data_IF_144707962013
#
_entry.id   IF_144707962013
#
_cell.length_a   1.000
_cell.length_b   1.000
_cell.length_c   1.000
_cell.angle_alpha   90.00
_cell.angle_beta   90.00
_cell.angle_gamma   90.00
#
_symmetry.space_group_name_H-M   'P 1'
#
loop_
_entity.id
_entity.type
_entity.pdbx_description
1 polymer ?
#
# COMPACT_ATOMS: atom_id res chain seq x y z
N UNK A 1 -24.50 30.34 -27.90
CA UNK A 1 -24.54 28.69 -28.17
C UNK A 1 -23.13 28.05 -27.53
N UNK A 2 -23.04 28.18 -26.19
CA UNK A 2 -21.88 27.35 -25.73
C UNK A 2 -22.16 26.10 -25.29
N UNK A 3 -21.09 25.43 -25.79
CA UNK A 3 -20.96 24.00 -25.88
C UNK A 3 -19.99 23.11 -24.45
N UNK A 4 -21.18 23.09 -23.74
CA UNK A 4 -20.45 22.24 -22.38
C UNK A 4 -20.26 20.79 -23.27
N UNK A 5 -18.90 20.57 -22.75
CA UNK A 5 -18.37 19.73 -22.71
C UNK A 5 -18.38 18.83 -21.72
N UNK A 6 -19.27 17.14 -21.21
CA UNK A 6 -19.09 16.65 -20.72
C UNK A 6 -17.88 15.74 -19.81
N UNK A 7 -17.03 16.16 -18.90
CA UNK A 7 -16.44 15.06 -19.20
C UNK A 7 -16.55 13.95 -18.69
N UNK A 8 -16.92 12.89 -18.84
CA UNK A 8 -17.01 11.44 -18.15
C UNK A 8 -15.90 11.27 -17.25
N UNK A 9 -16.10 11.08 -16.12
CA UNK A 9 -14.80 10.53 -15.52
C UNK A 9 -15.42 8.85 -15.57
N UNK A 10 -14.07 8.50 -16.35
CA UNK A 10 -13.80 6.98 -16.37
C UNK A 10 -13.56 6.87 -15.02
N UNK A 11 -14.37 6.12 -14.54
CA UNK A 11 -14.07 5.17 -12.84
C UNK A 11 -14.07 3.70 -13.09
N UNK A 12 -12.54 3.50 -13.94
CA UNK A 12 -12.48 2.35 -14.07
C UNK A 12 -12.23 1.99 -12.82
N UNK A 13 -13.35 1.15 -12.61
CA UNK A 13 -13.67 -0.05 -11.41
C UNK A 13 -12.53 -1.03 -11.12
N UNK A 14 -11.62 -0.68 -10.09
CA UNK A 14 -10.07 -1.64 -9.75
C UNK A 14 -10.98 -2.79 -9.93
N UNK A 15 -10.25 -4.01 -10.20
CA UNK A 15 -10.35 -5.39 -10.86
C UNK A 15 -10.48 -5.74 -9.12
N UNK A 16 -11.65 -6.33 -9.08
CA UNK A 16 -12.48 -6.68 -7.71
C UNK A 16 -11.29 -8.00 -7.19
N UNK A 17 -10.18 -8.11 -6.15
CA UNK A 17 -9.74 -8.71 -5.87
C UNK A 17 -10.10 -10.66 -4.67
N UNK A 18 -10.37 -11.30 -5.31
CA UNK A 18 -10.78 -12.46 -4.58
C UNK A 18 -11.32 -12.43 -3.36
N UNK A 19 -12.67 -12.30 -2.64
CA UNK A 19 -13.00 -11.61 -1.87
C UNK A 19 -11.73 -12.20 -0.34
N UNK A 20 -11.09 -11.40 0.20
CA UNK A 20 -10.30 -11.94 1.21
C UNK A 20 -11.33 -12.11 2.82
N UNK A 21 -11.21 -12.87 3.14
CA UNK A 21 -11.61 -13.23 4.50
C UNK A 21 -11.52 -12.06 5.16
N UNK A 22 -13.15 -11.28 5.91
CA UNK A 22 -13.78 -9.97 6.13
C UNK A 22 -12.74 -9.91 7.59
N UNK A 23 -11.42 -9.40 7.25
CA UNK A 23 -10.00 -9.16 7.79
C UNK A 23 -10.17 -7.88 9.13
N UNK A 24 -10.51 -7.96 9.91
CA UNK A 24 -10.80 -6.92 10.77
C UNK A 24 -9.73 -5.55 10.66
N UNK A 25 -8.16 -6.13 10.08
CA UNK A 25 -7.00 -4.86 9.87
C UNK A 25 -7.35 -4.30 8.80
N UNK A 26 -8.16 -5.33 7.65
CA UNK A 26 -8.93 -3.95 6.26
C UNK A 26 -9.62 -3.29 7.14
N UNK A 27 -10.64 -3.85 7.38
CA UNK A 27 -12.02 -2.66 7.71
C UNK A 27 -10.90 -1.62 7.99
N UNK A 28 -10.05 -1.76 9.08
CA UNK A 28 -10.18 -0.86 9.58
C UNK A 28 -8.78 0.45 8.98
N UNK A 29 -8.06 -0.22 8.34
CA UNK A 29 -7.02 0.65 7.47
C UNK A 29 -7.86 0.82 6.38
N UNK A 30 -9.20 0.63 5.84
CA UNK A 30 -10.55 1.04 5.06
C UNK A 30 -10.93 2.24 5.68
N UNK A 31 -10.95 2.06 7.00
CA UNK A 31 -11.73 3.38 7.90
C UNK A 31 -10.58 4.12 8.23
N UNK A 32 -9.49 4.02 8.70
CA UNK A 32 -8.26 5.28 9.25
C UNK A 32 -8.09 6.19 7.75
N UNK A 33 -8.31 5.45 6.69
CA UNK A 33 -8.30 6.33 5.36
C UNK A 33 -9.18 7.10 4.50
N UNK A 34 -10.55 6.80 5.07
CA UNK A 34 -11.62 7.51 5.01
C UNK A 34 -11.77 8.64 5.73
N UNK A 35 -10.91 9.27 6.53
CA UNK A 35 -10.71 10.50 7.69
C UNK A 35 -11.42 10.11 9.01
N UNK A 36 -12.15 9.35 9.54
CA UNK A 36 -12.87 8.73 10.20
C UNK A 36 -11.86 8.39 11.42
N UNK A 37 -11.23 9.20 11.86
CA UNK A 37 -10.60 9.11 13.02
C UNK A 37 -11.35 8.75 14.26
N UNK A 38 -12.69 9.06 14.61
CA UNK A 38 -13.15 8.70 15.20
C UNK A 38 -13.72 6.81 15.72
N UNK A 39 -12.80 5.92 15.04
CA UNK A 39 -12.97 4.84 15.25
C UNK A 39 -11.60 3.76 15.04
N UNK A 40 -10.70 4.39 15.78
CA UNK A 40 -9.44 3.86 16.05
C UNK A 40 -9.86 3.04 16.84
N UNK A 41 -10.70 2.95 17.74
CA UNK A 41 -10.97 2.21 18.59
C UNK A 41 -11.19 0.63 18.24
N UNK A 42 -12.03 -0.12 17.48
CA UNK A 42 -11.82 -1.32 17.17
C UNK A 42 -10.68 -1.82 17.07
N UNK A 43 -9.45 -1.09 16.68
CA UNK A 43 -8.66 -1.87 16.29
C UNK A 43 -7.76 -1.62 17.67
N UNK A 44 -7.39 -0.84 18.57
CA UNK A 44 -6.77 -0.74 19.78
C UNK A 44 -7.51 -1.88 20.56
N UNK A 45 -9.00 -2.09 20.20
CA UNK A 45 -9.14 -3.47 21.09
C UNK A 45 -8.64 -4.99 20.83
N UNK A 46 -8.44 -4.76 19.35
CA UNK A 46 -7.61 -5.93 18.88
C UNK A 46 -6.10 -6.13 19.23
N UNK A 47 -5.50 -5.00 19.92
CA UNK A 47 -4.08 -5.06 20.16
C UNK A 47 -2.99 -3.95 18.76
N UNK A 48 -3.98 -3.29 17.82
CA UNK A 48 -3.30 -2.78 16.58
C UNK A 48 -3.24 -1.46 17.05
N UNK A 49 -1.66 -0.88 17.13
CA UNK A 49 -1.53 0.37 16.72
C UNK A 49 -1.28 1.08 15.87
N UNK A 50 -2.18 2.20 14.95
CA UNK A 50 -1.77 3.13 13.99
C UNK A 50 -0.15 3.84 14.12
N UNK A 51 0.63 3.09 12.91
CA UNK A 51 1.90 3.84 12.95
C UNK A 51 2.12 5.02 11.91
N UNK A 52 1.54 5.27 11.07
CA UNK A 52 1.52 6.47 9.34
C UNK A 52 -0.05 6.29 9.45
N UNK A 53 -0.48 7.23 8.88
CA UNK A 53 -1.32 8.19 8.13
C UNK A 53 -1.02 8.63 7.35
N UNK A 54 -1.95 9.13 6.03
CA UNK A 54 -0.82 9.73 4.89
C UNK A 54 -2.03 10.98 4.20
N UNK A 55 -2.93 11.05 5.43
CA UNK A 55 -4.25 11.96 5.08
C UNK A 55 -3.78 13.53 4.82
N UNK A 56 -4.99 14.56 4.52
CA UNK A 56 -4.21 15.49 3.21
C UNK A 56 -3.31 16.49 4.27
N UNK A 57 -2.98 16.30 5.49
CA UNK A 57 -3.01 16.81 6.59
C UNK A 57 -1.20 16.31 7.15
N UNK A 58 -0.77 15.07 6.66
CA UNK A 58 0.25 14.65 6.99
C UNK A 58 1.65 14.74 6.56
N UNK A 59 2.76 14.95 6.94
CA UNK A 59 4.10 14.65 6.54
C UNK A 59 4.49 14.23 6.41
N UNK A 60 4.00 12.68 5.96
CA UNK A 60 4.57 11.75 5.34
C UNK A 60 3.63 10.78 4.41
N UNK A 61 4.31 10.47 3.44
CA UNK A 61 4.42 10.09 2.64
C UNK A 61 4.45 8.68 1.83
N UNK A 62 3.20 7.95 1.34
CA UNK A 62 3.89 6.41 1.18
C UNK A 62 4.59 6.67 -0.36
N UNK A 63 5.66 6.01 -0.85
CA UNK A 63 5.84 5.64 -2.25
C UNK A 63 5.88 4.24 -2.95
N UNK A 64 5.25 3.77 -3.26
CA UNK A 64 4.84 2.68 -3.90
C UNK A 64 6.22 2.23 -4.97
N UNK A 65 6.67 1.13 -5.17
CA UNK A 65 6.90 0.35 -5.97
C UNK A 65 6.57 -1.41 -6.25
N UNK A 66 6.37 -1.76 -7.17
CA UNK A 66 6.17 -2.88 -7.73
C UNK A 66 7.48 -4.51 -8.11
N UNK A 67 7.50 -5.10 -7.55
CA UNK A 67 8.07 -6.49 -7.55
C UNK A 67 6.97 -7.25 -7.55
N UNK A 68 7.71 -8.53 -9.03
CA UNK A 68 6.71 -9.89 -8.84
C UNK A 68 7.56 -10.97 -9.57
N UNK A 69 6.78 -11.95 -9.07
CA UNK A 69 7.12 -13.48 -9.88
C UNK A 69 7.34 -13.92 -10.88
N UNK A 70 8.12 -13.26 -12.20
CA UNK A 70 8.64 -13.43 -12.76
C UNK A 70 9.93 -12.62 -12.97
N UNK A 71 10.90 -11.65 -11.73
CA UNK A 71 11.80 -11.61 -11.41
C UNK A 71 12.81 -12.58 -10.32
N UNK A 72 13.51 -12.50 -10.37
CA UNK A 72 14.33 -13.95 -9.73
C UNK A 72 14.31 -14.47 -8.62
N UNK A 73 14.20 -12.78 -7.46
CA UNK A 73 13.81 -13.14 -6.61
C UNK A 73 12.20 -12.68 -5.86
N UNK A 74 11.59 -12.66 -6.94
CA UNK A 74 10.27 -12.03 -6.61
C UNK A 74 8.80 -13.32 -6.58
N UNK A 75 10.14 -14.45 -6.19
CA UNK A 75 8.88 -15.24 -6.21
C UNK A 75 9.07 -15.68 -4.52
N UNK A 76 10.13 -15.46 -3.50
CA UNK A 76 9.94 -15.46 -2.11
C UNK A 76 10.67 -14.59 -1.81
N UNK A 77 9.87 -14.30 -0.52
CA UNK A 77 10.30 -13.31 0.64
C UNK A 77 12.08 -13.92 0.72
N UNK A 78 12.48 -12.96 1.77
CA UNK A 78 14.01 -13.16 2.28
C UNK A 78 14.05 -14.11 3.32
N UNK A 79 12.84 -14.91 3.72
CA UNK A 79 12.89 -15.87 4.87
C UNK A 79 12.41 -17.02 3.92
N UNK A 80 12.46 -16.91 2.29
CA UNK A 80 11.84 -18.36 2.00
C UNK A 80 10.47 -18.76 1.65
N UNK A 81 9.83 -17.79 2.25
CA UNK A 81 8.43 -18.21 2.13
C UNK A 81 7.41 -17.46 0.75
N UNK A 82 6.68 -18.37 -0.04
CA UNK A 82 6.11 -17.80 -1.16
C UNK A 82 5.49 -16.42 -0.97
N UNK A 83 5.78 -15.25 -1.77
CA UNK A 83 5.31 -14.33 -2.01
C UNK A 83 4.20 -14.36 -2.46
N UNK A 84 2.65 -13.47 -2.21
CA UNK A 84 1.52 -13.39 -2.09
C UNK A 84 1.07 -12.17 -2.94
N UNK A 85 -0.17 -12.02 -3.03
CA UNK A 85 -0.88 -10.83 -2.97
C UNK A 85 -1.07 -9.75 -1.32
N UNK A 86 -0.56 -10.78 -0.65
CA UNK A 86 -0.65 -10.38 0.59
C UNK A 86 0.50 -9.62 0.82
N UNK A 87 1.88 -9.90 0.22
CA UNK A 87 3.17 -9.66 0.52
C UNK A 87 3.40 -8.12 -0.46
N UNK A 88 4.11 -7.58 0.70
CA UNK A 88 5.06 -6.34 0.44
C UNK A 88 6.27 -6.20 1.63
N UNK A 89 7.28 -5.52 0.63
CA UNK A 89 8.36 -5.24 1.67
C UNK A 89 8.95 -4.07 2.15
N UNK A 90 9.53 -3.28 3.11
CA UNK A 90 9.83 -2.53 3.64
C UNK A 90 10.89 -2.12 4.24
N UNK A 91 11.64 -1.49 4.12
CA UNK A 91 13.08 -1.55 5.37
C UNK A 91 12.58 -0.33 6.73
N UNK A 92 11.88 0.19 6.57
CA UNK A 92 11.27 1.07 7.65
C UNK A 92 9.87 0.54 8.57
N UNK A 93 9.11 -0.59 8.08
CA UNK A 93 8.08 -0.55 8.41
C UNK A 93 8.48 -1.77 9.76
N UNK A 94 7.26 -2.14 10.25
CA UNK A 94 8.13 -2.93 11.02
C UNK A 94 7.30 -4.40 10.53
N UNK A 95 7.82 -5.59 10.59
CA UNK A 95 7.62 -6.53 10.15
C UNK A 95 6.37 -6.91 10.48
N UNK A 96 5.59 -7.43 9.82
CA UNK A 96 4.36 -8.25 9.72
C UNK A 96 3.14 -6.77 9.91
N UNK A 97 3.39 -5.59 9.82
CA UNK A 97 2.70 -4.06 9.83
C UNK A 97 1.89 -4.71 8.63
N UNK A 98 0.56 -4.28 8.93
CA UNK A 98 -0.13 -4.24 7.95
C UNK A 98 -0.66 -2.83 6.83
N UNK A 99 -0.47 -2.76 5.85
CA UNK A 99 -0.29 -1.67 4.98
C UNK A 99 -1.59 -1.72 3.78
N UNK A 100 -2.16 -0.20 3.89
CA UNK A 100 -3.61 -0.33 2.85
C UNK A 100 -2.72 1.17 2.31
N UNK A 101 -3.18 0.97 0.89
CA UNK A 101 -3.28 2.19 0.10
C UNK A 101 -3.99 2.37 -1.09
N UNK A 102 -4.61 3.22 -1.87
CA UNK A 102 -5.18 3.44 -2.28
C UNK A 102 -5.33 2.98 -3.72
N UNK A 103 -4.10 2.50 -3.58
CA UNK A 103 -3.47 1.79 -5.18
C UNK A 103 -3.80 0.29 -4.99
N UNK A 104 -3.09 -0.04 -3.63
CA UNK A 104 -2.98 -1.92 -3.18
C UNK A 104 -3.71 -1.78 -2.23
N UNK A 105 -4.42 -3.22 -2.71
CA UNK A 105 -5.51 -3.82 -0.98
C UNK A 105 -4.57 -3.47 -0.29
N UNK A 106 -5.27 -4.41 1.17
CA UNK A 106 -4.37 -4.51 2.30
C UNK A 106 -3.29 -5.54 2.04
N UNK A 107 -1.86 -4.88 2.23
CA UNK A 107 -0.71 -5.94 2.58
C UNK A 107 -0.13 -6.32 3.90
N UNK A 108 0.92 -7.20 3.79
CA UNK A 108 1.73 -7.27 4.96
C UNK A 108 3.16 -7.55 4.60
N UNK A 109 3.44 -6.81 5.71
CA UNK A 109 5.19 -6.11 5.57
C UNK A 109 5.93 -7.74 5.74
N UNK A 110 6.03 -8.43 4.76
CA UNK A 110 6.64 -9.93 5.09
C UNK A 110 8.28 -9.98 4.29
N UNK A 111 8.51 -8.96 3.88
CA UNK A 111 9.94 -8.54 3.09
C UNK A 111 10.51 -7.36 3.47
N UNK A 112 11.73 -7.53 3.48
CA UNK A 112 12.85 -6.07 2.89
C UNK A 112 13.10 -5.64 1.48
N UNK A 113 13.49 -4.60 1.24
CA UNK A 113 14.48 -4.49 -0.26
C UNK A 113 15.60 -3.90 0.27
N UNK A 114 16.69 -3.58 -1.10
CA UNK A 114 17.96 -2.44 -0.59
C UNK A 114 17.88 -1.15 -0.28
N UNK A 115 18.35 -1.02 0.91
CA UNK A 115 18.68 0.40 1.58
C UNK A 115 18.67 1.59 0.52
N UNK A 116 19.43 1.43 -0.40
CA UNK A 116 18.90 2.35 -1.37
C UNK A 116 17.26 3.23 -2.17
N UNK A 117 16.32 2.08 -1.66
CA UNK A 117 15.27 1.83 -1.97
C UNK A 117 14.81 3.53 -0.94
N UNK A 118 15.01 3.40 0.53
CA UNK A 118 14.42 4.97 1.19
C UNK A 118 14.77 5.96 1.03
N UNK A 119 16.19 6.09 0.53
CA UNK A 119 17.17 7.03 -0.02
C UNK A 119 15.73 7.86 -1.66
N UNK A 120 16.11 6.56 -2.25
CA UNK A 120 15.06 7.17 -3.56
C UNK A 120 13.40 7.35 -3.40
N UNK A 121 13.17 6.76 -2.05
CA UNK A 121 11.29 7.41 -1.84
C UNK A 121 11.76 8.78 -1.48
N UNK A 122 12.37 8.85 -0.45
CA UNK A 122 12.49 10.35 -0.12
C UNK A 122 13.19 11.33 -1.00
N UNK A 123 13.35 11.12 -2.30
CA UNK A 123 13.75 11.90 -3.49
C UNK A 123 12.17 12.10 -4.31
N UNK A 124 11.23 11.46 -4.24
CA UNK A 124 9.73 10.84 -4.85
C UNK A 124 8.87 11.68 -3.49
N UNK A 125 8.79 11.23 -2.67
CA UNK A 125 7.49 11.80 -1.88
C UNK A 125 8.15 12.74 -0.72
N UNK A 126 9.24 12.75 -0.59
CA UNK A 126 9.76 14.17 0.19
C UNK A 126 10.50 13.46 1.78
N UNK A 127 10.81 14.56 2.82
CA UNK A 127 11.92 13.79 3.85
C UNK A 127 11.20 12.28 4.68
N UNK A 128 9.95 12.92 4.85
CA UNK A 128 9.10 11.93 5.86
C UNK A 128 8.35 10.98 4.77
N UNK A 129 9.07 10.44 3.65
CA UNK A 129 8.46 9.24 2.66
C UNK A 129 9.13 8.07 3.18
N UNK A 130 7.89 6.97 3.13
CA UNK A 130 8.42 5.25 3.30
C UNK A 130 7.83 4.59 1.94
N UNK A 131 9.02 3.83 2.10
CA UNK A 131 8.88 3.36 0.98
C UNK A 131 8.41 1.50 0.92
N UNK A 132 7.56 1.57 -0.12
CA UNK A 132 6.86 0.04 0.01
C UNK A 132 6.84 -0.55 -0.99
N UNK A 133 7.25 -1.51 -1.20
CA UNK A 133 7.14 -3.02 -2.04
C UNK A 133 6.33 -3.59 -2.27
N UNK A 134 5.33 -3.13 -3.63
CA UNK A 134 4.30 -4.29 -3.20
C UNK A 134 4.02 -5.57 -4.21
N UNK A 135 4.76 -6.62 -3.72
CA UNK A 135 4.17 -7.70 -4.79
C UNK A 135 3.10 -7.84 -6.04
N UNK A 136 3.34 -8.30 -7.09
CA UNK A 136 2.20 -8.47 -7.81
C UNK A 136 2.56 -10.05 -8.82
N UNK A 137 1.27 -10.61 -9.24
CA UNK A 137 2.21 -12.05 -10.32
C UNK A 137 2.24 -11.57 -11.51
N UNK A 138 2.33 -10.19 -12.19
CA UNK A 138 3.31 -9.74 -12.92
C UNK A 138 3.15 -8.28 -12.83
N UNK A 139 4.30 -7.50 -13.52
CA UNK A 139 4.27 -6.11 -13.78
C UNK A 139 3.32 -5.60 -15.00
N UNK A 140 2.21 -6.57 -15.37
CA UNK A 140 1.18 -5.95 -15.88
C UNK A 140 -0.29 -5.77 -15.14
N UNK A 141 0.10 -6.80 -13.87
CA UNK A 141 -1.14 -6.73 -12.70
C UNK A 141 -0.65 -5.16 -12.01
N UNK A 142 0.44 -4.82 -11.44
CA UNK A 142 0.65 -3.95 -10.98
C UNK A 142 0.50 -2.44 -11.96
N UNK A 143 0.96 -2.54 -12.71
CA UNK A 143 0.65 -1.15 -13.96
C UNK A 143 -0.85 -1.19 -14.38
N UNK A 144 -1.41 -1.87 -14.15
CA UNK A 144 -3.48 -1.63 -13.90
C UNK A 144 -3.92 -1.52 -12.79
N UNK A 145 -3.31 -1.83 -11.21
CA UNK A 145 -3.25 -1.07 -10.53
C UNK A 145 -2.82 0.47 -10.37
N UNK A 146 -2.27 1.03 -11.20
CA UNK A 146 -1.48 1.94 -11.32
C UNK A 146 -0.34 2.20 -10.86
N UNK A 147 0.45 1.13 -10.50
CA UNK A 147 1.67 1.53 -10.31
C UNK A 147 2.93 0.85 -11.15
N UNK A 148 3.27 2.15 -11.80
CA UNK A 148 4.47 2.23 -12.46
C UNK A 148 5.45 2.87 -12.21
N UNK A 149 6.34 2.10 -11.69
CA UNK A 149 7.92 2.92 -11.38
C UNK A 149 7.48 3.49 -10.13
N UNK A 150 7.82 4.46 -9.64
CA UNK A 150 7.95 5.16 -7.91
C UNK A 150 6.69 5.92 -7.99
N UNK A 151 5.50 5.64 -6.99
CA UNK A 151 4.51 6.29 -7.65
C UNK A 151 3.92 6.69 -5.73
N UNK A 152 4.23 8.27 -5.14
CA UNK A 152 3.18 8.47 -4.54
C UNK A 152 2.05 8.10 -3.82
N UNK A 153 1.33 7.62 -3.22
CA UNK A 153 0.36 7.41 -2.87
C UNK A 153 -0.09 7.80 -1.23
N UNK A 154 -2.01 7.32 -0.76
CA UNK A 154 -2.45 7.87 0.36
C UNK A 154 -2.41 6.04 0.90
N UNK A 155 -2.41 6.02 1.86
CA UNK A 155 -2.15 5.11 2.78
C UNK A 155 -2.06 4.75 4.17
N UNK A 156 -2.66 3.63 4.60
CA UNK A 156 -2.36 3.89 6.59
C UNK A 156 -1.61 2.66 6.48
N UNK A 157 -0.65 2.20 7.62
CA UNK A 157 -0.49 1.57 8.80
C UNK A 157 -0.35 1.58 9.87
N UNK A 158 -0.59 0.14 10.10
CA UNK A 158 -0.79 -0.37 11.68
C UNK A 158 -0.35 -2.05 11.51
N UNK A 159 0.09 -1.68 13.09
CA UNK A 159 0.78 -2.99 13.57
C UNK A 159 0.56 -3.25 14.92
N UNK A 160 0.83 -4.29 15.21
CA UNK A 160 0.51 -5.06 16.70
C UNK A 160 1.77 -4.54 17.54
#
# INVERSE_FOLDING_TARGET
MLAQLALAALTAALPTQPDLPDDPAQRAATKAMRGDHGTLEPWQREGYTLILSTDATASRTLVLTQYNGNEPDGRRDRYGNPCTYRTCASNKLPRHAYVWTERSNLRQVLDCGARSNDSRARRVGGEGAVWVDVWYRSARHARAAGIDGWVPVRGAVVSR
#
